data_IF_316342414920
#
_entry.id   IF_316342414920
#
_cell.length_a   1.000
_cell.length_b   1.000
_cell.length_c   1.000
_cell.angle_alpha   90.00
_cell.angle_beta   90.00
_cell.angle_gamma   90.00
#
_symmetry.space_group_name_H-M   'P 1'
#
loop_
_entity.id
_entity.type
_entity.pdbx_description
1 polymer ?
#
# COMPACT_ATOMS: atom_id res chain seq x y z
N UNK A 1 2.04 23.64 18.66
CA UNK A 1 2.34 22.65 18.46
C UNK A 1 3.24 22.00 16.80
N UNK A 2 2.68 21.10 16.41
CA UNK A 2 3.53 20.66 15.80
C UNK A 2 2.69 20.01 15.19
N UNK A 3 2.69 19.85 13.89
CA UNK A 3 2.05 19.18 12.86
C UNK A 3 2.43 17.87 12.79
N UNK A 4 2.11 17.06 12.63
CA UNK A 4 2.13 15.26 12.53
C UNK A 4 2.15 15.20 11.02
N UNK A 5 3.00 14.97 10.12
CA UNK A 5 2.96 14.81 8.55
C UNK A 5 2.55 13.77 8.77
N UNK A 6 1.40 13.64 7.72
CA UNK A 6 1.18 12.27 7.27
C UNK A 6 1.67 12.15 6.14
N UNK A 7 1.91 10.64 5.98
CA UNK A 7 2.79 10.26 4.78
C UNK A 7 1.87 9.95 4.07
N UNK A 8 1.71 10.28 2.51
CA UNK A 8 0.81 9.69 1.77
C UNK A 8 1.10 8.14 1.79
N UNK A 9 -0.38 7.23 1.22
CA UNK A 9 -0.22 5.77 1.19
C UNK A 9 -0.76 5.14 -0.32
N UNK A 10 0.37 4.12 -0.44
CA UNK A 10 -0.38 3.55 -2.19
C UNK A 10 -0.22 2.66 -1.86
N UNK A 11 -1.52 1.80 -2.89
CA UNK A 11 -1.59 0.36 -2.92
C UNK A 11 -0.18 0.17 -3.80
N UNK A 12 -0.09 -1.23 -4.08
CA UNK A 12 1.06 -1.64 -5.07
C UNK A 12 0.15 -2.79 -6.00
N UNK A 13 -0.19 -2.13 -7.57
CA UNK A 13 -0.76 -3.38 -8.16
C UNK A 13 -0.17 -4.23 -8.71
N UNK A 14 0.04 -5.57 -8.46
CA UNK A 14 0.82 -6.33 -8.98
C UNK A 14 0.65 -6.74 -10.53
N UNK A 15 -0.94 -7.11 -10.53
CA UNK A 15 -1.17 -7.75 -11.62
C UNK A 15 -2.63 -6.87 -11.77
N UNK A 16 -3.00 -6.35 -12.94
CA UNK A 16 -3.99 -5.39 -13.68
C UNK A 16 -5.28 -6.09 -13.35
N UNK A 17 -5.92 -6.51 -12.07
CA UNK A 17 -6.93 -6.60 -11.82
C UNK A 17 -6.91 -6.34 -10.59
N UNK A 18 -9.13 -6.53 -9.98
CA UNK A 18 -9.24 -6.29 -8.73
C UNK A 18 -8.68 -6.99 -7.69
N UNK A 19 -8.50 -8.40 -8.20
CA UNK A 19 -7.27 -8.80 -6.74
C UNK A 19 -6.28 -9.15 -6.95
N UNK A 20 -5.41 -7.53 -7.82
CA UNK A 20 -4.34 -7.94 -7.89
C UNK A 20 -3.12 -7.11 -7.17
N UNK A 21 -3.78 -7.14 -6.19
CA UNK A 21 -2.96 -5.75 -5.22
C UNK A 21 -1.99 -6.50 -4.49
N UNK A 22 -1.10 -6.07 -3.48
CA UNK A 22 -0.12 -6.82 -2.69
C UNK A 22 -0.40 -6.65 -1.45
N UNK A 23 -0.81 -7.68 -0.87
CA UNK A 23 -0.99 -7.78 0.74
C UNK A 23 0.10 -8.53 1.71
N UNK A 24 0.09 -7.85 2.75
CA UNK A 24 1.36 -8.08 3.34
C UNK A 24 0.60 -8.18 4.38
N UNK A 25 1.14 -9.63 5.33
CA UNK A 25 0.78 -10.28 6.59
C UNK A 25 1.34 -9.94 7.42
N UNK A 26 1.24 -9.84 8.57
CA UNK A 26 1.77 -9.22 9.99
C UNK A 26 2.65 -9.90 10.05
N UNK A 27 2.63 -11.09 9.71
CA UNK A 27 4.00 -11.88 10.10
C UNK A 27 5.40 -11.76 8.27
N UNK A 28 4.60 -10.80 7.64
CA UNK A 28 5.52 -10.25 6.36
C UNK A 28 5.20 -11.36 5.33
N UNK A 29 4.61 -12.51 5.30
CA UNK A 29 4.57 -12.69 4.34
C UNK A 29 3.65 -12.33 3.27
N UNK A 30 3.94 -12.48 2.00
CA UNK A 30 3.26 -11.80 1.11
C UNK A 30 2.23 -12.45 0.06
N UNK A 31 1.40 -11.71 -0.54
CA UNK A 31 0.10 -12.10 -1.60
C UNK A 31 -0.43 -11.44 -2.08
N UNK A 32 -1.11 -11.75 -3.30
CA UNK A 32 -1.87 -11.13 -4.23
C UNK A 32 -3.25 -10.93 -3.71
N UNK A 33 -4.16 -10.15 -3.86
CA UNK A 33 -5.65 -10.08 -3.25
C UNK A 33 -5.86 -8.74 -3.45
N UNK A 34 -7.46 -8.39 -2.85
CA UNK A 34 -7.57 -7.28 -3.28
C UNK A 34 -7.34 -6.11 -2.01
N UNK A 35 -7.36 -4.84 -2.95
CA UNK A 35 -6.96 -4.01 -1.77
C UNK A 35 -7.54 -3.24 -0.55
N UNK A 36 -8.51 -4.14 -0.33
CA UNK A 36 -9.40 -4.30 1.32
C UNK A 36 -8.51 -4.43 2.40
N UNK A 37 -7.69 -3.86 3.13
CA UNK A 37 -7.44 -4.12 3.92
C UNK A 37 -8.21 -4.81 5.31
N UNK A 38 -7.67 -6.21 5.50
CA UNK A 38 -8.26 -6.45 6.81
C UNK A 38 -7.23 -6.72 7.89
N UNK A 39 -7.89 -7.17 8.79
CA UNK A 39 -7.09 -7.07 10.22
C UNK A 39 -5.67 -7.76 10.37
N UNK A 40 -5.41 -8.95 9.21
CA UNK A 40 -4.15 -9.72 9.60
C UNK A 40 -3.46 -9.36 8.26
N UNK A 41 -4.29 -8.35 7.13
CA UNK A 41 -3.05 -8.04 5.94
C UNK A 41 -3.16 -6.74 5.94
N UNK A 42 -1.70 -6.03 5.43
CA UNK A 42 -1.48 -4.36 4.98
C UNK A 42 -1.98 -4.58 3.87
N UNK A 43 -2.36 -3.49 2.87
CA UNK A 43 -2.39 -2.87 1.31
C UNK A 43 -2.16 -1.95 1.26
N UNK A 44 -1.66 -1.02 2.15
CA UNK A 44 -1.77 0.44 1.80
C UNK A 44 -0.19 1.08 2.80
N UNK A 45 0.69 1.22 1.94
CA UNK A 45 1.80 1.16 2.25
C UNK A 45 2.70 2.64 2.09
N UNK A 46 3.93 3.13 3.04
CA UNK A 46 4.13 4.32 2.78
C UNK A 46 5.21 4.33 1.72
N UNK A 47 5.40 5.58 1.37
CA UNK A 47 6.57 5.40 0.20
C UNK A 47 8.16 4.25 1.17
N UNK A 48 8.46 4.60 2.16
CA UNK A 48 9.57 3.87 2.61
C UNK A 48 9.16 2.67 2.91
N UNK A 49 7.64 2.42 3.13
CA UNK A 49 7.85 0.93 3.75
C UNK A 49 7.88 0.39 2.23
N UNK A 50 7.73 0.72 1.25
CA UNK A 50 7.44 0.25 -0.22
C UNK A 50 8.85 -0.15 -0.34
N UNK A 51 9.75 0.74 -0.06
CA UNK A 51 11.48 1.27 -0.93
C UNK A 51 11.84 0.12 0.35
N UNK A 52 11.67 -0.24 1.42
CA UNK A 52 11.98 -1.22 2.32
C UNK A 52 12.12 -2.52 1.71
N UNK A 53 11.34 -3.03 1.08
CA UNK A 53 10.66 -4.25 0.82
C UNK A 53 11.88 -4.94 -0.17
N UNK A 54 11.96 -6.22 -0.21
CA UNK A 54 12.89 -7.02 -1.09
C UNK A 54 11.96 -6.44 -2.70
N UNK A 55 12.72 -5.90 -3.34
CA UNK A 55 12.21 -5.36 -4.83
C UNK A 55 11.79 -4.40 -4.88
N UNK A 56 11.61 -3.71 -3.45
CA UNK A 56 10.53 -2.86 -3.68
C UNK A 56 10.87 -1.43 -4.66
N UNK A 57 12.15 -1.24 -5.19
CA UNK A 57 11.92 -0.81 -6.34
C UNK A 57 11.31 -1.09 -7.22
N UNK A 58 10.63 -2.29 -7.80
CA UNK A 58 9.76 -2.37 -8.98
C UNK A 58 8.17 -2.34 -8.07
N UNK A 59 8.37 -2.60 -6.66
CA UNK A 59 7.14 -1.97 -6.68
C UNK A 59 6.61 -0.69 -6.80
N UNK A 60 7.52 -0.06 -5.88
CA UNK A 60 7.34 1.40 -6.32
C UNK A 60 7.06 1.99 -7.63
N UNK A 61 7.24 1.22 -8.53
CA UNK A 61 6.73 1.79 -9.62
C UNK A 61 5.75 1.23 -10.48
N UNK A 62 4.68 -0.19 -9.25
CA UNK A 62 3.69 -0.58 -9.75
C UNK A 62 2.74 0.43 -8.52
N UNK A 63 3.12 1.41 -8.04
CA UNK A 63 2.41 1.80 -7.07
C UNK A 63 0.84 3.29 -7.40
N UNK A 64 -0.13 2.61 -6.55
CA UNK A 64 -1.47 3.50 -7.10
C UNK A 64 -1.46 4.51 -5.68
N UNK A 65 -1.76 6.02 -5.61
CA UNK A 65 -2.08 6.17 -4.56
C UNK A 65 -3.38 6.19 -4.38
N UNK A 66 -3.53 5.83 -2.81
CA UNK A 66 -4.53 6.17 -1.88
C UNK A 66 -5.27 6.81 -2.30
N UNK A 67 -6.70 7.22 -2.93
CA UNK A 67 -7.06 8.42 -2.87
C UNK A 67 -7.64 8.53 -1.58
N UNK A 68 -7.68 9.99 -1.19
CA UNK A 68 -8.30 10.26 -0.21
C UNK A 68 -9.35 10.92 -0.42
N UNK A 69 -10.53 10.29 -0.27
CA UNK A 69 -11.39 11.45 -0.44
C UNK A 69 -11.84 12.11 0.11
N UNK A 70 -12.06 12.75 0.54
CA UNK A 70 -12.43 13.93 1.72
C UNK A 70 -13.05 14.52 0.98
N UNK A 71 -13.14 14.31 1.44
CA UNK A 71 -14.21 14.86 0.69
C UNK A 71 -14.47 15.76 0.82
N UNK A 72 -14.57 15.72 0.89
CA UNK A 72 -14.72 16.35 0.56
C UNK A 72 -14.87 17.15 0.93
N UNK A 73 -15.09 17.08 1.20
CA UNK A 73 -14.60 17.90 1.40
C UNK A 73 -15.54 18.25 1.82
#
# INVERSE_FOLDING_TARGET
GYEVEKEPLYYVQLIDHATGYLNVHYDNQKLVGSNDEASEYKTQFTESEIKAMNKGEAYWLLKEPVEEVEGEA
#
